data_IF_874270976715
#
_entry.id   IF_874270976715
#
_cell.length_a   1.000
_cell.length_b   1.000
_cell.length_c   1.000
_cell.angle_alpha   90.00
_cell.angle_beta   90.00
_cell.angle_gamma   90.00
#
_symmetry.space_group_name_H-M   'P 1'
#
loop_
_entity.id
_entity.type
_entity.pdbx_description
1 polymer ?
#
# COMPACT_ATOMS: atom_id res chain seq x y z
N UNK A 1 15.95 -6.12 18.25
CA UNK A 1 15.23 -5.41 17.55
C UNK A 1 13.66 -5.71 17.44
N UNK A 2 12.86 -4.26 17.96
CA UNK A 2 11.39 -4.53 18.28
C UNK A 2 11.20 -4.53 16.49
N UNK A 3 10.80 -5.68 15.69
CA UNK A 3 10.10 -5.39 14.63
C UNK A 3 8.81 -4.63 14.63
N UNK A 4 8.96 -3.65 13.86
CA UNK A 4 7.40 -2.76 13.63
C UNK A 4 6.57 -3.81 12.88
N UNK A 5 5.09 -3.72 13.85
CA UNK A 5 4.29 -4.39 12.80
C UNK A 5 3.82 -3.33 11.64
N UNK A 6 3.25 -4.41 10.74
CA UNK A 6 2.77 -3.76 9.47
C UNK A 6 1.74 -3.28 10.02
N UNK A 7 1.55 -1.97 9.16
CA UNK A 7 0.28 -0.68 9.54
C UNK A 7 -0.71 -1.09 9.26
N UNK A 8 -1.13 -2.22 8.52
CA UNK A 8 -2.50 -2.49 8.18
C UNK A 8 -2.92 -2.86 9.67
N UNK A 9 -1.75 -3.35 10.65
CA UNK A 9 -1.91 -4.57 12.07
C UNK A 9 -2.00 -3.45 13.21
N UNK A 10 -0.90 -2.37 13.05
CA UNK A 10 -1.07 -1.44 14.25
C UNK A 10 -2.28 -0.70 14.07
N UNK A 11 -3.37 -0.44 12.87
CA UNK A 11 -3.76 0.16 12.84
C UNK A 11 -5.30 -0.28 12.72
N UNK A 12 -5.31 -1.51 12.96
CA UNK A 12 -6.35 -2.36 12.52
C UNK A 12 -7.60 -1.72 13.03
N UNK A 13 -7.65 -1.51 14.14
CA UNK A 13 -9.01 -1.11 14.53
C UNK A 13 -9.52 0.17 14.25
N UNK A 14 -8.53 0.96 13.89
CA UNK A 14 -9.14 2.60 13.19
C UNK A 14 -9.21 2.15 11.55
N UNK A 15 -8.93 1.20 10.72
CA UNK A 15 -9.05 0.99 9.38
C UNK A 15 -10.70 0.06 9.44
N UNK A 16 -10.38 -0.79 10.45
CA UNK A 16 -12.17 -1.11 10.94
C UNK A 16 -13.55 -0.15 11.05
N UNK A 17 -12.75 0.67 12.05
CA UNK A 17 -14.02 1.67 12.09
C UNK A 17 -13.96 2.52 11.29
N UNK A 18 -13.67 3.05 10.08
CA UNK A 18 -13.63 3.69 9.04
C UNK A 18 -13.96 2.68 8.21
N UNK A 19 -13.79 1.77 7.71
CA UNK A 19 -14.51 0.55 6.44
C UNK A 19 -16.00 0.51 7.06
N UNK A 20 -16.25 0.91 8.67
CA UNK A 20 -17.76 0.41 9.20
C UNK A 20 -18.49 1.79 8.74
N UNK A 21 -17.71 3.00 8.83
CA UNK A 21 -18.33 4.19 8.53
C UNK A 21 -18.61 4.79 7.55
N UNK A 22 -17.76 3.97 6.34
CA UNK A 22 -17.62 4.71 5.28
C UNK A 22 -18.37 4.06 4.03
N UNK A 23 -19.76 4.39 4.01
CA UNK A 23 -20.86 4.49 2.98
C UNK A 23 -20.55 4.59 1.73
N UNK A 24 -19.22 5.27 0.78
CA UNK A 24 -18.94 5.93 -0.02
C UNK A 24 -18.76 5.20 -0.71
N UNK A 25 -18.70 5.83 -1.99
CA UNK A 25 -18.26 4.95 -3.54
C UNK A 25 -16.73 4.79 -3.27
N UNK A 26 -16.26 3.62 -3.52
CA UNK A 26 -14.92 2.96 -3.82
C UNK A 26 -14.56 2.54 -5.41
N UNK A 27 -13.29 3.32 -5.51
CA UNK A 27 -12.69 2.66 -7.15
C UNK A 27 -12.36 1.25 -7.14
N UNK A 28 -12.24 0.57 -8.40
CA UNK A 28 -12.21 -0.79 -8.32
C UNK A 28 -10.78 -1.63 -7.51
N UNK A 29 -11.03 -2.41 -7.01
CA UNK A 29 -9.86 -2.87 -5.59
C UNK A 29 -9.69 -1.92 -4.47
N UNK A 30 -10.29 -1.01 -4.09
CA UNK A 30 -9.92 -0.22 -3.12
C UNK A 30 -10.61 -0.55 -2.02
N UNK A 31 -10.54 -0.58 -0.85
CA UNK A 31 -11.06 -1.26 0.36
C UNK A 31 -11.56 0.28 1.21
N UNK A 32 -10.87 1.26 1.18
CA UNK A 32 -11.94 2.16 1.15
C UNK A 32 -11.59 3.08 0.16
N UNK A 33 -12.45 4.55 0.20
CA UNK A 33 -13.31 5.26 -0.45
C UNK A 33 -12.71 6.65 -0.15
N UNK A 34 -11.81 7.45 -1.58
CA UNK A 34 -10.70 8.74 -1.32
C UNK A 34 -11.47 9.10 0.01
N UNK A 35 -12.68 9.55 0.59
CA UNK A 35 -12.49 10.12 1.64
C UNK A 35 -12.24 10.01 2.82
N UNK A 36 -12.82 8.85 2.73
CA UNK A 36 -12.03 7.48 3.85
C UNK A 36 -10.74 7.49 4.46
N UNK A 37 -9.80 7.40 3.31
CA UNK A 37 -8.60 7.19 3.13
C UNK A 37 -8.09 8.39 3.55
N UNK A 38 -8.66 9.63 2.87
CA UNK A 38 -7.65 10.71 3.73
C UNK A 38 -8.19 11.10 4.91
N UNK A 39 -9.29 10.80 5.83
CA UNK A 39 -9.39 11.11 7.14
C UNK A 39 -8.51 9.94 7.73
N UNK A 40 -8.20 8.70 7.25
CA UNK A 40 -6.93 8.21 7.64
C UNK A 40 -6.11 8.59 7.86
N UNK A 41 -5.94 9.06 6.60
CA UNK A 41 -3.95 9.51 6.79
C UNK A 41 -3.91 10.79 7.81
N UNK A 42 -5.39 12.51 7.36
CA UNK A 42 -4.79 13.46 7.93
C UNK A 42 -5.68 13.55 9.54
N UNK A 43 -5.88 12.29 10.02
CA UNK A 43 -7.25 12.45 11.08
C UNK A 43 -8.40 12.82 11.16
N UNK A 44 -8.89 12.66 12.31
CA UNK A 44 -10.58 13.20 12.23
C UNK A 44 -11.42 12.58 12.88
N UNK A 45 -12.79 12.95 13.69
CA UNK A 45 -13.38 12.08 14.19
C UNK A 45 -14.41 11.83 13.43
N UNK A 46 -15.11 10.47 13.41
CA UNK A 46 -16.12 9.52 13.10
C UNK A 46 -17.33 10.15 13.46
N UNK A 47 -18.17 9.63 12.71
CA UNK A 47 -19.73 10.43 13.02
C UNK A 47 -20.29 9.64 14.32
N UNK A 48 -19.91 7.86 14.66
CA UNK A 48 -20.07 7.56 16.00
C UNK A 48 -19.07 8.16 17.02
N UNK A 49 -18.49 8.77 16.91
CA UNK A 49 -17.57 9.70 17.75
C UNK A 49 -16.03 8.94 18.04
N UNK A 50 -15.91 7.88 17.04
CA UNK A 50 -14.89 7.48 17.22
C UNK A 50 -13.16 7.97 17.02
N UNK A 51 -12.43 8.75 17.15
CA UNK A 51 -11.07 9.40 16.96
C UNK A 51 -10.40 8.44 15.93
N UNK A 52 -9.91 8.99 14.85
CA UNK A 52 -8.89 8.67 13.96
C UNK A 52 -7.38 9.11 14.37
N UNK A 53 -6.94 8.88 14.38
CA UNK A 53 -4.99 9.66 14.75
C UNK A 53 -4.41 10.08 13.27
N UNK A 54 -4.29 11.06 13.43
CA UNK A 54 -3.28 11.88 12.29
C UNK A 54 -1.65 10.89 11.97
N UNK A 55 -1.43 10.73 10.86
CA UNK A 55 -0.73 9.84 10.24
C UNK A 55 0.10 11.06 9.65
N UNK A 56 0.04 11.41 9.26
CA UNK A 56 0.43 12.35 8.31
C UNK A 56 -0.07 13.97 8.88
N UNK A 57 1.10 14.75 9.47
CA UNK A 57 1.20 16.03 9.88
C UNK A 57 1.87 16.70 8.77
N UNK A 58 1.52 18.16 8.18
CA UNK A 58 2.17 18.28 7.24
C UNK A 58 0.60 19.22 6.38
N UNK A 59 0.80 19.66 4.84
CA UNK A 59 0.24 20.25 4.10
C UNK A 59 -0.67 18.92 3.60
N UNK A 60 -2.18 18.74 3.97
CA UNK A 60 -3.31 17.98 3.69
C UNK A 60 -3.36 18.11 2.29
N UNK A 61 -3.13 19.19 1.48
CA UNK A 61 -3.78 19.12 0.54
C UNK A 61 -2.50 17.88 -0.45
N UNK A 62 -1.32 17.71 0.09
CA UNK A 62 -0.50 17.09 -0.60
C UNK A 62 -1.09 15.39 -0.67
N UNK A 63 -1.41 15.14 0.30
CA UNK A 63 -2.32 13.95 0.77
C UNK A 63 -3.65 13.59 -0.83
N UNK A 64 -4.23 15.15 -0.42
CA UNK A 64 -5.63 14.81 -1.27
C UNK A 64 -5.40 14.11 -2.57
N UNK A 65 -3.43 15.56 -3.22
CA UNK A 65 -3.59 15.47 -4.05
C UNK A 65 -3.05 13.83 -4.78
N UNK A 66 -2.38 13.01 -3.87
CA UNK A 66 -2.07 11.53 -4.08
C UNK A 66 -3.04 10.81 -3.78
N UNK A 67 -4.50 10.95 -3.14
CA UNK A 67 -5.54 10.18 -3.14
C UNK A 67 -5.97 10.36 -4.90
N UNK A 68 -6.25 11.51 -5.24
CA UNK A 68 -6.87 11.93 -6.41
C UNK A 68 -6.40 11.39 -7.50
N UNK A 69 -4.62 11.41 -7.61
CA UNK A 69 -3.67 10.96 -8.98
C UNK A 69 -3.92 9.02 -8.30
N UNK A 70 -4.01 8.32 -7.08
CA UNK A 70 -4.27 6.95 -7.11
C UNK A 70 -5.47 6.82 -7.43
N UNK A 71 -6.82 7.79 -7.59
CA UNK A 71 -8.01 7.19 -8.41
C UNK A 71 -7.96 6.91 -9.71
N UNK A 72 -6.29 7.30 -10.29
CA UNK A 72 -6.46 7.40 -11.95
C UNK A 72 -5.75 6.10 -11.58
N UNK A 73 -5.65 5.72 -13.08
CA UNK A 73 -4.62 4.58 -13.84
C UNK A 73 -3.33 4.97 -13.42
N UNK A 74 -2.82 6.44 -13.11
CA UNK A 74 -1.68 6.73 -12.54
C UNK A 74 -0.82 6.38 -11.42
N UNK A 75 1.00 6.24 -11.79
CA UNK A 75 1.32 5.74 -10.72
C UNK A 75 1.90 7.35 -10.17
N UNK A 76 2.32 6.85 -8.94
CA UNK A 76 2.17 7.93 -7.98
C UNK A 76 3.91 8.41 -7.58
N UNK A 77 4.22 9.28 -7.40
CA UNK A 77 5.91 9.48 -7.44
C UNK A 77 5.47 10.28 -5.86
N UNK A 78 6.41 9.95 -4.80
CA UNK A 78 6.55 10.81 -3.38
C UNK A 78 8.12 11.82 -3.39
N UNK A 79 8.04 13.02 -4.05
CA UNK A 79 9.92 13.59 -3.72
C UNK A 79 9.58 14.33 -2.69
N UNK A 80 10.68 14.74 -2.36
CA UNK A 80 10.80 15.30 -0.80
C UNK A 80 12.85 15.33 -0.20
N UNK A 81 12.70 16.21 0.63
CA UNK A 81 13.66 16.31 1.46
C UNK A 81 14.00 14.77 2.52
N UNK A 82 14.89 14.10 2.61
CA UNK A 82 15.25 13.10 3.29
C UNK A 82 14.38 13.78 4.83
N UNK A 83 13.73 12.76 5.58
CA UNK A 83 13.21 12.11 6.52
C UNK A 83 11.85 12.80 6.51
N UNK A 84 10.97 13.10 5.51
CA UNK A 84 9.85 13.50 5.13
C UNK A 84 8.69 12.95 5.40
N UNK A 85 8.77 11.26 5.81
CA UNK A 85 7.73 10.59 6.04
C UNK A 85 7.44 9.62 4.56
N UNK A 86 8.44 10.00 3.79
CA UNK A 86 7.71 9.19 1.93
C UNK A 86 7.23 8.11 2.09
N UNK A 87 7.98 7.09 3.01
CA UNK A 87 8.20 5.74 3.18
C UNK A 87 6.99 5.65 4.08
N UNK A 88 6.70 6.23 5.08
CA UNK A 88 5.60 6.05 6.17
C UNK A 88 4.14 6.38 5.31
N UNK A 89 3.92 7.28 4.57
CA UNK A 89 2.62 8.04 3.64
C UNK A 89 2.74 6.99 2.62
N UNK A 90 3.64 6.37 1.74
CA UNK A 90 3.13 5.38 0.92
C UNK A 90 2.72 3.79 1.77
N UNK A 91 3.24 3.23 2.79
CA UNK A 91 2.88 2.43 3.67
C UNK A 91 1.35 2.74 3.86
N UNK A 92 1.06 3.74 4.55
CA UNK A 92 -0.33 4.10 5.20
C UNK A 92 -1.57 4.20 3.64
N UNK A 93 -0.62 4.72 2.73
CA UNK A 93 -1.70 4.77 1.43
C UNK A 93 -1.96 3.39 0.90
N UNK A 94 -1.04 2.55 0.60
CA UNK A 94 -0.66 1.54 0.33
C UNK A 94 -2.32 0.46 1.32
N UNK A 95 -1.80 0.57 2.38
CA UNK A 95 -3.03 -0.38 3.42
C UNK A 95 -4.34 0.55 3.49
N UNK A 96 -4.70 1.71 3.29
CA UNK A 96 -5.84 2.30 3.73
C UNK A 96 -6.42 2.04 2.25
N UNK A 97 -5.92 1.79 0.87
CA UNK A 97 -6.49 1.87 -0.15
C UNK A 97 -6.47 0.49 -0.59
N UNK A 98 -5.16 -0.42 -0.61
CA UNK A 98 -5.39 -2.10 -0.69
C UNK A 98 -5.30 -2.54 -0.08
N UNK A 99 -5.33 -2.49 1.20
CA UNK A 99 -5.26 -3.10 2.67
C UNK A 99 -3.79 -4.63 3.22
N UNK A 100 -3.20 -3.95 1.93
CA UNK A 100 -1.76 -4.45 2.04
C UNK A 100 -1.05 -3.60 2.29
N UNK A 101 0.14 -3.65 2.54
CA UNK A 101 1.49 -2.65 2.38
C UNK A 101 2.46 -3.32 2.50
N UNK A 102 2.58 -4.69 2.15
CA UNK A 102 3.44 -5.91 1.95
C UNK A 102 4.81 -5.55 0.67
N UNK A 103 3.71 -5.82 0.05
CA UNK A 103 3.88 -5.33 -1.86
C UNK A 103 5.16 -4.50 -1.68
N UNK A 104 6.26 -4.16 -1.24
CA UNK A 104 7.67 -3.77 -1.68
C UNK A 104 8.42 -4.40 -2.14
N UNK A 105 9.28 -3.10 -2.82
CA UNK A 105 10.90 -3.43 -3.92
C UNK A 105 11.72 -2.40 -2.97
N UNK A 106 12.49 -2.76 -1.95
CA UNK A 106 13.46 -1.67 -1.79
C UNK A 106 15.05 -1.55 -2.82
N UNK A 107 14.83 -0.24 -3.58
CA UNK A 107 15.47 -0.35 -4.83
C UNK A 107 17.11 0.26 -4.54
N UNK A 108 18.26 -0.74 -4.46
CA UNK A 108 19.45 -0.45 -4.43
C UNK A 108 20.00 -0.65 -5.69
N UNK A 109 21.75 -0.15 -6.01
CA UNK A 109 22.07 -0.38 -7.07
C UNK A 109 22.28 -1.88 -7.38
N UNK A 110 22.19 -2.89 -6.89
CA UNK A 110 22.39 -4.15 -6.44
C UNK A 110 20.71 -5.20 -6.85
N UNK A 111 19.60 -4.35 -6.65
CA UNK A 111 18.25 -5.10 -7.32
C UNK A 111 17.96 -5.56 -8.47
N UNK A 112 18.00 -7.16 -7.89
CA UNK A 112 17.80 -7.82 -9.36
C UNK A 112 17.00 -7.79 -10.05
N UNK A 113 16.65 -7.72 -11.57
CA UNK A 113 15.23 -8.29 -12.47
C UNK A 113 14.70 -9.10 -11.49
N UNK A 114 14.89 -10.29 -11.23
CA UNK A 114 13.53 -11.21 -10.87
C UNK A 114 12.70 -10.46 -9.38
N UNK A 115 13.41 -9.62 -8.48
CA UNK A 115 13.16 -8.75 -7.92
C UNK A 115 11.91 -7.64 -8.19
N UNK A 116 11.71 -7.16 -9.34
CA UNK A 116 10.86 -6.72 -10.06
C UNK A 116 9.93 -7.00 -10.99
N UNK A 117 10.70 -8.46 -11.73
CA UNK A 117 9.42 -9.33 -12.61
C UNK A 117 9.29 -10.68 -11.58
N UNK A 118 9.98 -11.47 -11.91
CA UNK A 118 9.60 -12.81 -11.03
C UNK A 118 10.74 -13.29 -11.31
N UNK A 119 11.40 -14.51 -10.31
CA UNK A 119 12.24 -15.39 -10.73
C UNK A 119 11.70 -16.82 -10.70
N UNK A 120 12.82 -17.73 -11.05
CA UNK A 120 12.60 -19.32 -10.75
C UNK A 120 12.91 -20.46 -9.70
N UNK A 121 12.61 -20.85 -9.27
CA UNK A 121 12.55 -21.85 -8.59
C UNK A 121 13.42 -22.99 -9.19
N UNK A 122 14.74 -22.77 -9.47
CA UNK A 122 15.37 -23.78 -10.32
C UNK A 122 15.68 -25.31 -10.08
N UNK A 123 15.61 -25.37 -9.05
CA UNK A 123 14.86 -27.02 -8.50
C UNK A 123 13.54 -27.70 -9.40
N UNK A 124 12.83 -27.00 -9.44
CA UNK A 124 11.36 -26.89 -10.14
C UNK A 124 11.48 -27.16 -11.56
N UNK A 125 12.07 -26.12 -11.96
CA UNK A 125 12.38 -25.58 -13.32
C UNK A 125 12.82 -26.75 -13.77
N UNK A 126 14.28 -27.39 -13.14
CA UNK A 126 14.52 -28.55 -13.86
C UNK A 126 14.44 -29.75 -14.16
N UNK A 127 13.29 -30.19 -13.02
CA UNK A 127 12.33 -31.25 -12.40
C UNK A 127 11.21 -31.16 -13.26
N UNK A 128 10.53 -29.88 -13.48
CA UNK A 128 9.76 -29.96 -13.95
C UNK A 128 9.00 -29.43 -15.50
N UNK A 129 10.38 -28.72 -15.96
CA UNK A 129 9.98 -27.43 -17.10
C UNK A 129 9.73 -25.80 -16.48
N UNK A 130 9.38 -25.42 -17.18
CA UNK A 130 8.69 -24.08 -16.94
C UNK A 130 7.23 -24.23 -17.04
N UNK A 131 6.97 -24.12 -15.56
CA UNK A 131 5.32 -23.90 -15.28
C UNK A 131 5.19 -22.94 -14.54
N UNK A 132 3.68 -22.81 -13.97
CA UNK A 132 3.72 -21.84 -13.46
C UNK A 132 3.79 -21.80 -11.52
N UNK A 133 3.93 -23.21 -11.26
CA UNK A 133 4.52 -23.72 -10.28
C UNK A 133 6.18 -23.29 -9.96
N UNK A 134 6.78 -23.34 -10.64
CA UNK A 134 8.28 -23.15 -10.87
C UNK A 134 8.34 -21.45 -10.95
N UNK A 135 7.46 -20.82 -11.20
CA UNK A 135 7.74 -18.81 -10.79
C UNK A 135 7.69 -18.84 -9.75
N UNK A 136 8.41 -17.99 -9.15
CA UNK A 136 8.53 -16.76 -8.20
C UNK A 136 8.18 -15.90 -8.44
N UNK A 137 6.50 -15.39 -7.84
CA UNK A 137 6.41 -13.67 -8.11
C UNK A 137 6.77 -13.55 -6.87
N UNK A 138 7.08 -11.79 -7.99
CA UNK A 138 7.77 -10.32 -7.41
C UNK A 138 6.80 -10.16 -6.41
N UNK A 139 7.05 -8.78 -5.99
CA UNK A 139 5.56 -8.02 -5.09
C UNK A 139 5.15 -7.17 -6.09
N UNK A 140 5.56 -7.19 -7.45
CA UNK A 140 4.99 -6.33 -8.44
C UNK A 140 4.25 -7.30 -8.94
N UNK A 141 4.48 -8.54 -9.21
CA UNK A 141 3.34 -9.23 -10.31
C UNK A 141 2.40 -9.58 -9.13
N UNK A 142 2.58 -10.07 -8.03
CA UNK A 142 1.54 -10.29 -6.81
C UNK A 142 0.76 -8.94 -6.72
N UNK A 143 1.43 -8.13 -7.03
CA UNK A 143 0.38 -6.52 -7.09
C UNK A 143 -0.49 -6.54 -8.02
N UNK A 144 0.23 -6.64 -9.27
CA UNK A 144 -0.57 -7.13 -10.23
C UNK A 144 -1.76 -7.45 -10.48
N UNK A 145 -1.35 -9.15 -10.27
CA UNK A 145 -2.65 -10.15 -9.89
C UNK A 145 -3.78 -9.68 -9.06
N UNK A 146 -3.71 -9.45 -8.11
CA UNK A 146 -4.78 -9.28 -6.82
C UNK A 146 -5.38 -7.77 -6.99
N UNK A 147 -4.85 -7.34 -7.69
CA UNK A 147 -5.33 -5.49 -8.00
C UNK A 147 -4.84 -4.76 -6.78
N UNK A 148 -3.23 -4.92 -6.34
CA UNK A 148 -3.14 -4.05 -5.49
C UNK A 148 -2.01 -3.25 -5.71
N UNK A 149 -1.28 -2.40 -4.42
CA UNK A 149 -0.59 -1.44 -4.68
C UNK A 149 0.93 -2.12 -4.47
N UNK A 150 1.79 -1.66 -5.19
CA UNK A 150 3.17 -2.54 -5.27
C UNK A 150 4.20 -0.89 -4.97
N UNK A 151 5.05 -0.74 -4.11
CA UNK A 151 5.46 0.51 -3.41
C UNK A 151 7.13 0.01 -3.58
#
# INVERSE_FOLDING_TARGET
MLLRQHVEQQFAEELHELKRADGRMKPPNWVLSPWAVSTYLLGGTLDNGFEVSAKYIGNGRLIEIAIATLTTDRALLLMGIPGTGKTWVAEHLAAAVAGDSTLLIQGTAGTSEEAIRYGWNYASLIAKGPTQEALIPSPVMTAMQKGKIAR
#
